data_IF_699427476420
#
_entry.id   IF_699427476420
#
_cell.length_a   1.000
_cell.length_b   1.000
_cell.length_c   1.000
_cell.angle_alpha   90.00
_cell.angle_beta   90.00
_cell.angle_gamma   90.00
#
_symmetry.space_group_name_H-M   'P 1'
#
loop_
_entity.id
_entity.type
_entity.pdbx_description
1 polymer ?
#
# COMPACT_ATOMS: atom_id res chain seq x y z
N UNK A 1 -9.15 19.05 -3.87
CA UNK A 1 -9.11 17.70 -4.24
C UNK A 1 -10.04 16.89 -5.19
N UNK A 2 -9.30 16.06 -5.55
CA UNK A 2 -10.25 15.17 -6.25
C UNK A 2 -10.90 13.99 -4.88
N UNK A 3 -12.11 14.16 -5.02
CA UNK A 3 -13.20 12.93 -3.85
C UNK A 3 -13.86 12.03 -4.77
N UNK A 4 -12.84 10.89 -4.31
CA UNK A 4 -13.49 9.57 -4.95
C UNK A 4 -14.47 9.13 -4.00
N UNK A 5 -15.72 8.80 -5.28
CA UNK A 5 -16.77 8.44 -3.71
C UNK A 5 -16.82 6.68 -4.27
N UNK A 6 -17.83 6.43 -2.95
CA UNK A 6 -18.12 5.07 -3.45
C UNK A 6 -19.44 4.88 -3.28
N UNK A 7 -20.06 3.58 -3.46
CA UNK A 7 -21.51 3.37 -4.46
C UNK A 7 -21.77 2.97 -2.80
N UNK A 8 -21.41 2.14 -1.66
CA UNK A 8 -22.15 2.14 -0.55
C UNK A 8 -21.24 2.28 0.40
N UNK A 9 -22.43 3.16 1.28
CA UNK A 9 -22.14 3.95 2.51
C UNK A 9 -20.70 3.18 3.33
N UNK A 10 -20.49 1.72 3.47
CA UNK A 10 -19.79 0.82 3.92
C UNK A 10 -18.61 0.41 3.48
N UNK A 11 -17.74 1.28 2.46
CA UNK A 11 -17.01 1.07 1.88
C UNK A 11 -15.94 2.66 1.86
N UNK A 12 -16.04 3.68 3.06
CA UNK A 12 -15.55 4.54 2.77
C UNK A 12 -13.94 4.70 3.15
N UNK A 13 -12.90 4.83 2.28
CA UNK A 13 -11.92 5.33 3.15
C UNK A 13 -11.72 5.67 4.32
N UNK A 14 -10.39 4.94 4.96
CA UNK A 14 -10.16 5.04 6.23
C UNK A 14 -9.38 6.66 5.73
N UNK A 15 -9.48 7.53 7.05
CA UNK A 15 -8.67 8.85 6.80
C UNK A 15 -7.36 8.61 6.54
N UNK A 16 -6.72 7.54 7.38
CA UNK A 16 -5.26 7.69 7.29
C UNK A 16 -5.10 6.57 6.22
N UNK A 17 -5.71 5.90 5.24
CA UNK A 17 -5.43 5.26 3.90
C UNK A 17 -5.44 6.06 2.72
N UNK A 18 -6.75 7.16 3.00
CA UNK A 18 -6.41 8.37 2.31
C UNK A 18 -4.80 8.91 2.10
N UNK A 19 -4.99 9.61 3.49
CA UNK A 19 -3.64 10.14 3.91
C UNK A 19 -2.43 9.53 2.99
N UNK A 20 -1.82 8.41 3.38
CA UNK A 20 -0.59 8.15 3.23
C UNK A 20 -0.90 7.56 1.47
N UNK A 21 -1.96 7.36 0.91
CA UNK A 21 -2.41 7.21 -0.75
C UNK A 21 -1.90 8.66 -1.37
N UNK A 22 -2.56 9.97 -0.72
CA UNK A 22 -2.38 11.04 -1.18
C UNK A 22 -1.01 11.43 -1.33
N UNK A 23 0.00 11.43 0.08
CA UNK A 23 1.23 11.47 -0.13
C UNK A 23 2.14 10.73 -1.14
N UNK A 24 1.99 9.57 -1.01
CA UNK A 24 2.50 8.79 -2.33
C UNK A 24 2.23 9.24 -3.40
N UNK A 25 0.96 9.78 -4.10
CA UNK A 25 0.97 10.14 -5.15
C UNK A 25 1.87 11.57 -5.71
N UNK A 26 1.57 12.52 -4.44
CA UNK A 26 2.62 13.87 -4.45
C UNK A 26 3.66 13.16 -4.67
N UNK A 27 4.55 12.41 -4.04
CA UNK A 27 5.61 12.42 -4.17
C UNK A 27 6.34 11.76 -5.56
N UNK A 28 5.45 10.87 -6.00
CA UNK A 28 5.42 10.56 -7.35
C UNK A 28 5.30 11.59 -8.31
N UNK A 29 4.03 12.40 -8.48
CA UNK A 29 4.40 13.95 -9.31
C UNK A 29 5.65 14.71 -8.90
N UNK A 30 5.90 14.94 -7.79
CA UNK A 30 7.14 15.91 -7.34
C UNK A 30 8.47 15.34 -8.02
N UNK A 31 8.72 14.20 -8.25
CA UNK A 31 9.58 13.48 -8.57
C UNK A 31 9.75 13.26 -10.21
N UNK A 32 8.18 13.48 -10.89
CA UNK A 32 8.44 14.09 -12.36
C UNK A 32 8.43 15.51 -12.85
N UNK A 33 9.01 16.17 -11.88
CA UNK A 33 9.17 17.98 -11.89
C UNK A 33 10.65 17.51 -12.75
N UNK A 34 10.94 18.71 -13.82
CA UNK A 34 12.09 18.46 -14.12
C UNK A 34 12.67 19.78 -12.95
N UNK A 35 13.82 18.67 -12.36
CA UNK A 35 14.81 18.95 -11.94
C UNK A 35 15.66 20.35 -13.07
N UNK A 36 15.58 21.32 -12.97
CA UNK A 36 16.51 22.24 -14.01
C UNK A 36 18.54 21.72 -13.60
N UNK A 37 18.51 21.15 -13.39
CA UNK A 37 19.74 20.65 -13.56
C UNK A 37 19.91 19.86 -15.21
N UNK A 38 21.20 19.82 -15.50
CA UNK A 38 21.14 19.40 -16.83
C UNK A 38 21.29 17.75 -17.43
N UNK A 39 21.46 17.06 -15.70
CA UNK A 39 21.96 15.67 -15.95
C UNK A 39 20.39 14.99 -15.56
N UNK A 40 19.86 13.99 -16.29
CA UNK A 40 18.36 13.18 -15.65
C UNK A 40 17.34 13.48 -15.46
N UNK A 41 16.57 13.72 -16.68
CA UNK A 41 14.99 14.19 -16.69
C UNK A 41 14.17 12.48 -16.47
N UNK A 42 14.70 12.30 -15.43
CA UNK A 42 13.68 10.57 -15.18
C UNK A 42 12.76 11.08 -15.05
N UNK A 43 11.41 11.49 -16.34
CA UNK A 43 10.50 11.03 -16.29
C UNK A 43 10.23 10.16 -16.80
N UNK A 44 8.86 9.33 -15.80
CA UNK A 44 8.54 7.99 -16.53
C UNK A 44 7.70 8.21 -17.59
N UNK A 45 8.14 7.19 -18.60
CA UNK A 45 7.72 7.13 -20.05
C UNK A 45 5.77 6.75 -19.75
N UNK A 46 6.46 5.45 -18.83
CA UNK A 46 5.08 4.89 -18.45
C UNK A 46 5.16 4.61 -16.99
N UNK A 47 4.06 5.03 -16.08
CA UNK A 47 4.10 4.64 -14.75
C UNK A 47 2.85 3.61 -14.01
N UNK A 48 3.36 2.36 -13.98
CA UNK A 48 2.88 1.25 -13.42
C UNK A 48 3.08 0.63 -12.15
N UNK A 49 1.55 0.91 -11.46
CA UNK A 49 1.27 0.31 -10.15
C UNK A 49 0.58 -0.66 -10.53
N UNK A 50 1.09 -1.27 -9.14
CA UNK A 50 0.41 -3.07 -8.52
C UNK A 50 -0.02 -2.38 -7.07
N UNK A 51 -1.60 -2.85 -7.27
CA UNK A 51 -1.93 -2.40 -5.88
C UNK A 51 -2.83 -3.96 -5.51
N UNK A 52 -2.25 -4.50 -4.47
CA UNK A 52 -2.09 -6.08 -4.11
C UNK A 52 -2.85 -5.75 -2.93
N UNK A 53 -4.13 -6.85 -2.86
CA UNK A 53 -4.77 -6.78 -1.49
C UNK A 53 -5.84 -4.90 -2.07
N UNK A 54 -6.46 -5.60 -2.73
CA UNK A 54 -6.83 -4.06 -3.67
C UNK A 54 -7.99 -3.87 -3.39
N UNK A 55 -9.12 -5.15 -2.73
CA UNK A 55 -10.42 -4.65 -2.31
C UNK A 55 -11.26 -4.17 -3.62
N UNK A 56 -11.96 -2.85 -2.93
CA UNK A 56 -13.14 -2.39 -3.45
C UNK A 56 -12.10 -1.39 -4.32
N UNK A 57 -11.10 -1.64 -4.11
CA UNK A 57 -10.18 -0.91 -5.66
C UNK A 57 -10.00 0.49 -5.31
N UNK A 58 -10.02 0.88 -3.81
CA UNK A 58 -9.92 2.18 -3.00
C UNK A 58 -8.40 3.10 -3.40
N UNK A 59 -7.56 2.30 -3.15
CA UNK A 59 -6.47 2.91 -3.32
C UNK A 59 -5.87 3.38 -4.74
N UNK A 60 -6.35 2.35 -5.70
CA UNK A 60 -6.22 2.56 -6.72
C UNK A 60 -6.78 3.47 -7.49
N UNK A 61 -7.69 3.61 -7.60
CA UNK A 61 -8.64 4.92 -7.76
C UNK A 61 -8.02 6.27 -7.67
N UNK A 62 -7.82 6.23 -5.95
CA UNK A 62 -7.57 7.50 -5.75
C UNK A 62 -6.31 8.06 -6.49
N UNK A 63 -5.18 6.92 -6.56
CA UNK A 63 -4.09 7.58 -7.36
C UNK A 63 -3.88 7.47 -8.57
N UNK A 64 -4.84 6.80 -9.04
CA UNK A 64 -5.40 6.97 -10.35
C UNK A 64 -6.13 8.75 -10.64
N UNK A 65 -6.93 9.05 -9.64
CA UNK A 65 -7.41 10.42 -9.81
C UNK A 65 -6.61 11.59 -9.51
N UNK A 66 -5.88 11.16 -8.65
CA UNK A 66 -4.30 12.25 -8.72
C UNK A 66 -3.35 12.26 -9.71
N UNK A 67 -3.00 10.78 -9.92
CA UNK A 67 -1.57 10.92 -10.79
C UNK A 67 -1.77 11.92 -12.09
N UNK A 68 -3.46 10.80 -13.18
CA UNK A 68 -3.85 11.51 -14.05
C UNK A 68 -3.73 12.92 -14.59
N UNK A 69 -4.04 13.75 -13.36
CA UNK A 69 -4.08 15.19 -13.66
C UNK A 69 -2.58 15.69 -13.93
N UNK A 70 -1.87 14.89 -13.86
CA UNK A 70 -0.20 15.39 -14.21
C UNK A 70 0.36 14.22 -15.13
N UNK A 71 0.15 13.10 -15.22
CA UNK A 71 0.96 12.22 -15.83
C UNK A 71 0.08 11.72 -16.80
N UNK A 72 0.50 11.61 -18.24
CA UNK A 72 -0.63 11.27 -18.75
C UNK A 72 -0.39 9.70 -19.00
N UNK A 73 0.97 8.80 -18.44
CA UNK A 73 0.65 7.65 -19.04
C UNK A 73 0.92 6.72 -17.94
N UNK A 74 -0.11 6.55 -16.86
CA UNK A 74 -0.43 5.61 -15.82
C UNK A 74 -0.86 4.32 -16.11
N UNK A 75 -0.45 2.95 -15.33
CA UNK A 75 -1.32 2.18 -15.41
C UNK A 75 -1.57 1.42 -14.17
N UNK A 76 -2.63 1.18 -13.60
CA UNK A 76 -2.89 1.15 -12.07
C UNK A 76 -3.52 -0.67 -12.13
N UNK A 77 -2.85 -1.34 -12.05
CA UNK A 77 -3.64 -2.73 -11.54
C UNK A 77 -3.84 -3.14 -9.93
N UNK A 78 -5.20 -3.49 -9.96
CA UNK A 78 -5.49 -4.07 -9.10
C UNK A 78 -5.73 -5.57 -8.45
N UNK A 79 -5.00 -6.08 -7.81
CA UNK A 79 -5.51 -7.44 -7.40
C UNK A 79 -5.85 -8.19 -6.01
N UNK A 80 -6.82 -8.76 -6.18
CA UNK A 80 -7.67 -9.38 -5.24
C UNK A 80 -8.15 -10.64 -5.02
N UNK A 81 -8.32 -11.75 -4.13
CA UNK A 81 -8.78 -12.80 -4.05
C UNK A 81 -10.00 -12.81 -3.96
N UNK A 82 -10.72 -11.89 -3.95
CA UNK A 82 -12.59 -12.18 -3.71
C UNK A 82 -12.94 -11.32 -4.75
N UNK A 83 -13.43 -12.60 -5.45
CA UNK A 83 -14.32 -11.54 -6.54
C UNK A 83 -15.12 -10.52 -6.44
N UNK A 84 -16.10 -10.76 -5.07
CA UNK A 84 -17.39 -9.74 -4.66
C UNK A 84 -16.36 -8.42 -4.68
N UNK A 85 -15.35 -8.52 -3.45
CA UNK A 85 -14.59 -7.15 -3.85
C UNK A 85 -14.16 -6.31 -4.92
N UNK A 86 -13.53 -7.41 -6.06
CA UNK A 86 -13.44 -6.67 -7.23
C UNK A 86 -14.58 -6.25 -8.52
N UNK A 87 -15.52 -7.12 -8.00
CA UNK A 87 -16.69 -6.83 -9.02
C UNK A 87 -17.13 -5.23 -8.13
N UNK A 88 -17.23 -5.07 -6.65
CA UNK A 88 -17.69 -3.00 -6.26
C UNK A 88 -16.60 -2.75 -6.82
N UNK A 89 -14.93 -3.09 -6.89
CA UNK A 89 -13.69 -2.33 -7.52
C UNK A 89 -14.75 -1.60 -8.57
N UNK A 90 -14.64 -2.55 -9.65
CA UNK A 90 -15.20 -2.05 -11.21
C UNK A 90 -16.63 -1.38 -11.24
N UNK A 91 -17.33 -1.68 -10.20
CA UNK A 91 -17.97 -0.91 -10.12
C UNK A 91 -18.28 1.06 -9.54
N UNK A 92 -16.96 0.64 -8.70
CA UNK A 92 -16.46 2.08 -8.28
C UNK A 92 -15.90 2.62 -9.50
N UNK A 93 -15.03 2.33 -10.17
CA UNK A 93 -14.17 2.53 -11.18
C UNK A 93 -15.21 3.48 -12.30
N UNK A 94 -16.75 2.63 -12.63
CA UNK A 94 -17.26 2.89 -13.42
C UNK A 94 -18.15 4.17 -13.07
N UNK A 95 -18.57 4.22 -11.92
CA UNK A 95 -19.29 5.12 -11.40
C UNK A 95 -18.54 6.31 -10.91
N UNK A 96 -17.77 6.35 -10.58
CA UNK A 96 -16.41 7.39 -10.48
C UNK A 96 -16.23 8.26 -12.17
N UNK A 97 -15.88 7.20 -12.87
CA UNK A 97 -15.68 8.54 -14.49
C UNK A 97 -17.29 8.45 -14.78
N UNK A 98 -18.43 7.88 -14.37
CA UNK A 98 -19.80 8.77 -14.81
C UNK A 98 -19.87 10.10 -14.17
N UNK A 99 -19.86 9.86 -12.99
CA UNK A 99 -19.76 11.18 -11.84
C UNK A 99 -18.59 12.11 -11.87
N UNK A 100 -17.44 12.02 -13.30
CA UNK A 100 -16.70 13.30 -13.66
C UNK A 100 -15.75 12.95 -12.57
N UNK A 101 -15.24 12.03 -11.52
CA UNK A 101 -14.46 11.76 -10.61
C UNK A 101 -13.17 11.58 -10.89
N UNK A 102 -12.80 10.72 -11.65
CA UNK A 102 -12.29 10.06 -12.65
C UNK A 102 -12.53 10.41 -14.25
N UNK A 103 -11.11 10.35 -15.32
CA UNK A 103 -11.06 10.98 -16.34
C UNK A 103 -11.43 9.94 -17.31
N UNK A 104 -12.11 9.96 -18.31
CA UNK A 104 -12.45 8.82 -19.03
C UNK A 104 -11.62 7.64 -19.71
N UNK A 105 -10.16 8.24 -19.37
CA UNK A 105 -8.89 7.72 -19.62
C UNK A 105 -8.45 6.14 -18.56
N UNK A 106 -9.49 6.15 -17.45
CA UNK A 106 -9.40 5.59 -16.75
C UNK A 106 -9.83 4.05 -16.89
N UNK A 107 -10.96 4.09 -18.03
CA UNK A 107 -11.05 2.70 -18.35
C UNK A 107 -10.30 2.03 -19.13
N UNK A 108 -8.94 2.67 -19.40
CA UNK A 108 -8.15 1.67 -20.01
C UNK A 108 -6.94 1.58 -18.92
N UNK A 109 -6.74 2.62 -18.32
CA UNK A 109 -5.28 3.02 -17.34
C UNK A 109 -5.53 1.71 -16.06
N UNK A 110 -6.70 1.63 -15.56
CA UNK A 110 -7.75 1.20 -14.47
C UNK A 110 -8.09 -0.61 -14.77
N UNK A 111 -6.89 -1.68 -13.97
CA UNK A 111 -7.84 -2.85 -14.32
C UNK A 111 -7.88 -3.61 -12.94
N UNK A 112 -8.71 -4.49 -12.60
CA UNK A 112 -8.84 -5.01 -11.51
C UNK A 112 -9.00 -6.84 -11.96
N UNK A 113 -7.89 -7.33 -10.97
CA UNK A 113 -7.60 -9.02 -11.47
C UNK A 113 -7.87 -9.71 -10.43
N UNK A 114 -8.73 -11.33 -10.62
CA UNK A 114 -8.87 -12.03 -9.60
C UNK A 114 -7.11 -12.73 -9.42
N UNK A 115 -7.04 -12.78 -8.36
CA UNK A 115 -5.41 -13.45 -7.67
C UNK A 115 -5.29 -14.06 -6.33
N UNK A 116 -4.90 -14.96 -6.23
CA UNK A 116 -4.26 -14.91 -4.85
C UNK A 116 -2.46 -14.66 -4.76
N UNK A 117 -1.99 -13.61 -4.19
CA UNK A 117 -0.99 -13.26 -4.37
C UNK A 117 -0.19 -14.50 -3.70
N UNK A 118 -0.20 -15.54 -3.32
CA UNK A 118 0.98 -16.62 -2.46
C UNK A 118 0.72 -17.45 -3.18
N UNK A 119 0.22 -17.83 -4.68
CA UNK A 119 0.30 -18.25 -5.68
C UNK A 119 1.06 -17.62 -7.13
N UNK A 120 1.39 -18.57 -7.95
CA UNK A 120 2.14 -17.84 -9.18
C UNK A 120 0.45 -16.66 -9.95
N UNK A 121 0.49 -15.61 -10.24
CA UNK A 121 0.04 -14.87 -11.29
C UNK A 121 1.00 -13.77 -12.15
N UNK A 122 0.07 -14.14 -13.63
CA UNK A 122 0.49 -13.90 -14.74
C UNK A 122 1.13 -12.14 -14.93
N UNK A 123 -0.17 -11.63 -14.09
CA UNK A 123 0.34 -10.23 -13.68
C UNK A 123 1.87 -9.80 -13.29
N UNK A 124 2.37 -10.55 -12.55
CA UNK A 124 3.74 -10.87 -11.64
C UNK A 124 5.03 -10.92 -13.16
N UNK A 125 4.81 -11.11 -13.85
CA UNK A 125 5.57 -11.69 -15.05
C UNK A 125 6.44 -10.46 -15.89
N UNK A 126 5.80 -9.04 -15.02
CA UNK A 126 6.00 -7.74 -15.94
C UNK A 126 6.87 -6.95 -14.95
N UNK A 127 7.24 -6.05 -15.15
CA UNK A 127 7.84 -5.31 -14.29
C UNK A 127 6.97 -4.23 -13.70
N UNK A 128 7.28 -3.68 -12.54
CA UNK A 128 6.05 -2.43 -11.73
C UNK A 128 7.01 -1.37 -10.90
N UNK A 129 6.77 -0.31 -11.56
CA UNK A 129 8.13 0.51 -10.90
C UNK A 129 7.06 0.83 -9.49
N UNK A 130 6.10 0.50 -9.09
CA UNK A 130 5.48 0.90 -7.23
C UNK A 130 4.35 -0.43 -7.61
N UNK A 131 4.71 -1.24 -5.90
CA UNK A 131 3.62 -1.99 -5.69
C UNK A 131 2.87 -1.34 -3.94
N UNK A 132 2.09 -1.20 -3.86
CA UNK A 132 0.94 -0.75 -2.80
C UNK A 132 0.51 -1.74 -2.32
N UNK A 133 -0.23 -1.89 -0.98
CA UNK A 133 -0.94 -2.89 -0.36
C UNK A 133 -1.30 -2.47 0.74
N UNK A 134 -3.12 -2.45 0.82
CA UNK A 134 -3.39 -3.14 2.47
C UNK A 134 -4.14 -4.32 2.53
N UNK A 135 -3.09 -5.16 2.78
CA UNK A 135 -3.50 -6.73 3.10
C UNK A 135 -4.04 -6.90 4.52
N UNK A 136 -4.38 -8.26 4.87
CA UNK A 136 -5.21 -8.61 5.97
C UNK A 136 -4.02 -8.31 7.01
N UNK A 137 -3.62 -7.77 7.89
CA UNK A 137 -2.59 -7.44 9.40
C UNK A 137 -2.89 -7.37 10.81
N UNK A 138 -4.19 -8.03 11.10
CA UNK A 138 -4.50 -7.86 12.14
C UNK A 138 -4.71 -9.30 12.56
N UNK A 139 -3.73 -9.73 13.71
CA UNK A 139 -4.06 -10.97 14.47
C UNK A 139 -4.89 -11.35 14.74
N UNK A 140 -5.51 -12.91 14.86
CA UNK A 140 -7.02 -13.20 15.61
C UNK A 140 -7.21 -12.98 16.97
N UNK A 141 -6.04 -12.88 17.80
CA UNK A 141 -6.48 -11.98 19.07
C UNK A 141 -7.04 -10.95 18.86
N UNK A 142 -5.98 -9.97 18.11
CA UNK A 142 -6.35 -8.51 18.23
C UNK A 142 -7.63 -7.98 17.61
N UNK A 143 -8.12 -8.95 16.60
CA UNK A 143 -9.31 -9.27 15.81
C UNK A 143 -10.68 -8.97 16.87
N UNK A 144 -10.60 -10.22 18.07
CA UNK A 144 -11.68 -10.20 19.11
C UNK A 144 -11.54 -9.06 20.00
N UNK A 145 -10.26 -8.57 20.55
CA UNK A 145 -9.65 -7.70 21.49
C UNK A 145 -9.56 -6.27 21.11
N UNK A 146 -9.25 -5.97 19.60
CA UNK A 146 -9.04 -4.58 19.35
C UNK A 146 -9.80 -3.71 18.54
N UNK A 147 -10.44 -5.00 17.61
CA UNK A 147 -11.49 -4.17 16.61
C UNK A 147 -12.22 -3.93 17.08
N UNK A 148 -12.93 -2.57 16.57
CA UNK A 148 -14.51 -2.06 16.77
C UNK A 148 -15.28 -2.84 16.15
N UNK A 149 -16.51 -2.92 17.34
CA UNK A 149 -17.72 -3.69 16.59
C UNK A 149 -18.05 -3.74 15.80
N UNK A 150 -18.02 -2.74 15.06
CA UNK A 150 -18.49 -2.20 14.19
C UNK A 150 -17.83 -2.92 12.52
N UNK A 151 -16.78 -2.45 12.82
CA UNK A 151 -16.07 -3.48 12.31
C UNK A 151 -15.93 -4.73 11.89
N UNK A 152 -16.21 -5.30 13.00
CA UNK A 152 -16.30 -6.75 13.30
C UNK A 152 -17.37 -7.28 12.70
N UNK A 153 -18.36 -6.43 12.02
CA UNK A 153 -20.11 -7.00 11.60
C UNK A 153 -19.69 -6.66 10.37
N UNK A 154 -19.71 -5.15 9.77
CA UNK A 154 -19.59 -5.28 8.64
C UNK A 154 -18.96 -5.19 7.70
N UNK A 155 -17.54 -5.62 8.14
CA UNK A 155 -15.96 -5.90 7.34
C UNK A 155 -16.06 -7.90 7.20
N UNK A 156 -15.55 -8.09 6.39
CA UNK A 156 -15.48 -9.68 6.16
C UNK A 156 -14.24 -9.79 7.19
N UNK A 157 -14.37 -10.76 7.33
CA UNK A 157 -12.81 -11.14 8.33
C UNK A 157 -12.08 -11.78 7.81
N UNK A 158 -11.70 -11.88 6.48
CA UNK A 158 -10.86 -12.42 5.88
C UNK A 158 -9.76 -11.18 5.07
N UNK A 159 -10.72 -10.05 4.70
CA UNK A 159 -10.27 -8.39 4.41
C UNK A 159 -8.75 -7.88 5.42
N UNK A 160 -9.51 -8.54 7.08
CA UNK A 160 -8.77 -8.33 8.49
C UNK A 160 -7.36 -9.07 8.80
N UNK A 161 -8.03 -10.18 8.90
CA UNK A 161 -7.44 -11.47 9.32
C UNK A 161 -6.70 -12.37 8.05
N UNK A 162 -5.48 -12.56 8.30
CA UNK A 162 -4.96 -13.26 7.38
C UNK A 162 -5.40 -14.94 7.72
N UNK A 163 -5.63 -15.66 6.60
CA UNK A 163 -5.80 -16.84 6.27
C UNK A 163 -5.05 -18.00 7.04
N UNK A 164 -5.77 -19.07 7.54
CA UNK A 164 -4.95 -19.32 8.74
C UNK A 164 -4.10 -20.69 7.66
N UNK A 165 -4.82 -21.00 6.81
CA UNK A 165 -3.62 -21.43 6.20
C UNK A 165 -2.56 -20.91 5.26
N UNK A 166 -1.92 -19.68 5.84
CA UNK A 166 -0.34 -18.98 5.32
C UNK A 166 0.51 -18.46 6.52
N UNK A 167 -0.34 -19.36 7.58
CA UNK A 167 0.18 -19.10 9.19
C UNK A 167 0.61 -20.68 8.90
N UNK A 168 1.98 -20.58 9.30
CA UNK A 168 2.67 -22.23 10.02
C UNK A 168 2.44 -23.21 10.72
N UNK A 169 2.01 -23.88 11.26
CA UNK A 169 1.26 -24.88 12.25
C UNK A 169 0.20 -24.91 12.74
N UNK A 170 -0.40 -26.25 12.54
CA UNK A 170 -1.09 -26.78 13.63
C UNK A 170 -1.00 -26.69 15.46
N UNK A 171 -1.51 -25.93 15.76
CA UNK A 171 -1.13 -25.46 17.08
C UNK A 171 -2.41 -24.81 18.28
N UNK A 172 -3.04 -25.61 18.90
CA UNK A 172 -4.11 -25.01 20.03
C UNK A 172 -3.41 -23.83 20.98
N UNK A 173 -4.22 -22.95 20.84
CA UNK A 173 -3.13 -21.48 21.98
C UNK A 173 -1.98 -20.92 21.42
N UNK A 174 -2.31 -20.25 20.79
CA UNK A 174 -0.84 -19.71 20.04
C UNK A 174 -0.37 -18.86 21.18
N UNK A 175 1.04 -18.92 21.16
CA UNK A 175 2.12 -18.10 21.44
C UNK A 175 2.37 -16.41 21.06
N UNK A 176 2.30 -15.61 22.18
CA UNK A 176 2.12 -14.28 21.39
C UNK A 176 2.77 -13.83 20.06
N UNK A 177 4.07 -15.07 19.97
CA UNK A 177 4.96 -15.07 18.68
C UNK A 177 4.09 -15.66 17.44
N UNK A 178 3.58 -16.50 17.36
CA UNK A 178 2.75 -16.98 16.82
C UNK A 178 1.86 -16.07 16.40
N UNK A 179 1.01 -15.43 17.16
CA UNK A 179 -0.37 -14.28 17.07
C UNK A 179 0.24 -12.88 16.01
N UNK A 180 1.94 -12.84 16.48
CA UNK A 180 2.39 -11.45 15.88
C UNK A 180 2.93 -12.50 14.57
N UNK A 181 3.21 -13.52 13.98
CA UNK A 181 3.66 -14.12 12.85
C UNK A 181 2.32 -13.84 12.14
N UNK A 182 0.87 -14.36 12.53
CA UNK A 182 -0.17 -14.41 11.40
C UNK A 182 -0.53 -12.88 11.34
N UNK A 183 -0.26 -12.29 12.12
CA UNK A 183 -0.53 -10.60 11.61
C UNK A 183 0.22 -10.24 10.50
N UNK A 184 1.72 -10.80 10.55
CA UNK A 184 2.61 -10.21 9.85
C UNK A 184 2.60 -10.65 8.27
N UNK A 185 2.08 -11.73 8.18
CA UNK A 185 2.45 -13.10 7.50
C UNK A 185 1.83 -12.68 5.98
N UNK A 186 1.68 -11.57 5.32
CA UNK A 186 1.52 -11.28 4.30
C UNK A 186 2.91 -10.07 3.92
N UNK A 187 3.35 -9.55 4.93
CA UNK A 187 4.77 -9.18 4.31
C UNK A 187 6.09 -9.65 4.18
N UNK A 188 6.64 -10.59 4.27
CA UNK A 188 7.30 -11.56 3.48
C UNK A 188 7.07 -11.82 2.02
N UNK A 189 5.70 -11.94 1.55
CA UNK A 189 5.07 -12.67 0.05
C UNK A 189 5.31 -11.07 -0.34
N UNK A 190 4.87 -10.03 0.16
CA UNK A 190 5.08 -8.42 -0.41
C UNK A 190 6.69 -8.34 -1.06
N UNK A 191 7.36 -8.14 -0.11
CA UNK A 191 8.62 -8.11 -0.15
C UNK A 191 9.06 -8.49 -1.04
N UNK A 192 9.16 -9.95 -1.21
CA UNK A 192 8.96 -10.85 -2.50
C UNK A 192 8.60 -10.44 -4.42
N UNK A 193 7.18 -10.25 -3.91
CA UNK A 193 6.68 -9.87 -5.06
C UNK A 193 7.21 -8.32 -5.82
N UNK A 194 7.72 -7.63 -4.46
CA UNK A 194 8.20 -5.52 -5.04
C UNK A 194 9.40 -6.05 -5.69
N UNK A 195 10.26 -7.42 -5.07
CA UNK A 195 11.56 -7.67 -5.82
C UNK A 195 11.48 -8.30 -6.78
N UNK A 196 10.58 -9.01 -7.12
CA UNK A 196 10.33 -10.30 -8.24
C UNK A 196 10.11 -9.19 -9.44
N UNK A 197 9.02 -7.83 -8.92
CA UNK A 197 8.45 -7.18 -10.11
C UNK A 197 9.45 -5.88 -10.15
N UNK A 198 10.72 -5.76 -9.85
CA UNK A 198 11.35 -5.18 -10.21
C UNK A 198 10.91 -3.56 -9.06
N UNK A 199 9.99 -3.67 -8.29
CA UNK A 199 9.89 -2.15 -7.72
C UNK A 199 10.57 -1.58 -7.60
N UNK A 200 10.42 -0.17 -7.40
CA UNK A 200 11.54 1.24 -7.04
C UNK A 200 11.08 1.17 -5.65
N UNK A 201 9.59 1.43 -5.28
CA UNK A 201 8.78 1.61 -4.13
C UNK A 201 7.67 0.63 -3.94
N UNK A 202 7.90 0.18 -2.65
CA UNK A 202 6.61 -0.88 -2.28
C UNK A 202 6.06 0.29 -0.58
N UNK A 203 4.59 0.17 -0.56
CA UNK A 203 4.17 1.24 0.59
C UNK A 203 3.11 0.22 1.09
N UNK A 204 3.31 -0.23 2.27
CA UNK A 204 2.49 -1.51 2.72
C UNK A 204 1.73 -0.40 4.08
N UNK A 205 -0.03 -0.87 4.63
CA UNK A 205 -0.12 -0.42 5.80
C UNK A 205 -0.13 -1.20 6.47
N UNK A 206 -0.03 -0.97 7.68
CA UNK A 206 0.30 -1.47 9.02
C UNK A 206 -0.37 -1.40 10.61
N UNK A 207 -0.80 -2.21 10.97
CA UNK A 207 -1.93 -2.17 12.62
C UNK A 207 -1.33 -0.56 13.50
N UNK A 208 -0.03 -0.75 13.09
CA UNK A 208 0.48 0.19 14.64
C UNK A 208 2.17 0.14 14.36
N UNK A 209 2.50 1.14 15.04
CA UNK A 209 4.06 1.48 14.99
C UNK A 209 4.83 0.06 15.22
N UNK A 210 4.46 -0.92 16.33
CA UNK A 210 5.37 -2.16 16.24
C UNK A 210 5.47 -3.66 15.62
N UNK A 211 4.22 -3.04 14.54
CA UNK A 211 4.07 -3.99 13.17
C UNK A 211 5.04 -3.02 12.31
N UNK A 212 5.10 -2.04 11.89
CA UNK A 212 5.86 -0.91 11.26
C UNK A 212 7.07 -1.94 11.45
N UNK A 213 7.96 -1.77 12.88
CA UNK A 213 9.47 -2.14 13.46
C UNK A 213 9.38 -3.24 13.01
N UNK A 214 8.61 -4.35 13.00
CA UNK A 214 8.85 -5.59 12.70
C UNK A 214 8.56 -5.62 10.97
N UNK A 215 8.09 -5.13 10.14
CA UNK A 215 7.85 -4.90 8.84
C UNK A 215 9.54 -4.23 8.31
N UNK A 216 9.72 -3.30 8.70
CA UNK A 216 10.99 -2.85 8.31
C UNK A 216 12.34 -4.05 8.52
N UNK A 217 12.38 -4.83 10.00
CA UNK A 217 13.59 -5.72 10.39
C UNK A 217 13.18 -6.61 9.20
N UNK A 218 12.13 -7.16 8.57
CA UNK A 218 11.98 -8.11 7.31
C UNK A 218 12.50 -7.43 6.68
N UNK A 219 11.97 -6.20 5.95
CA UNK A 219 12.73 -5.64 4.73
C UNK A 219 14.26 -5.58 4.90
N UNK A 220 14.62 -5.14 5.78
CA UNK A 220 16.25 -4.94 5.97
C UNK A 220 16.97 -6.28 6.15
N UNK A 221 16.35 -7.18 6.64
CA UNK A 221 16.78 -8.70 6.22
C UNK A 221 16.96 -8.97 4.80
N UNK A 222 15.90 -8.46 3.88
CA UNK A 222 15.89 -9.01 2.61
C UNK A 222 16.64 -8.43 1.12
N UNK A 223 17.43 -7.39 2.09
CA UNK A 223 18.59 -6.37 1.51
C UNK A 223 18.25 -5.62 0.61
N UNK A 224 17.06 -5.68 -0.14
CA UNK A 224 16.55 -5.54 -1.71
C UNK A 224 16.62 -3.78 -1.49
N UNK A 225 16.11 -2.83 -0.45
CA UNK A 225 16.02 -1.61 0.07
C UNK A 225 16.98 -0.95 0.85
N UNK A 226 16.81 0.33 -0.05
CA UNK A 226 18.24 1.37 0.58
C UNK A 226 17.78 2.68 1.30
N UNK A 227 16.02 2.30 0.97
CA UNK A 227 15.39 3.88 2.23
C UNK A 227 14.37 2.77 2.57
N UNK A 228 14.20 3.46 3.78
CA UNK A 228 13.21 2.97 4.86
C UNK A 228 12.46 4.27 5.79
N UNK A 229 11.10 4.52 5.77
CA UNK A 229 10.04 5.22 6.13
C UNK A 229 9.11 4.28 6.80
N UNK A 230 8.80 4.86 7.93
CA UNK A 230 7.64 4.64 8.65
C UNK A 230 6.56 6.29 9.21
N UNK A 231 5.49 5.52 8.07
CA UNK A 231 4.85 7.04 7.60
C UNK A 231 3.30 7.43 9.11
N UNK A 232 3.24 7.93 9.58
CA UNK A 232 1.97 7.78 10.75
C UNK A 232 0.61 8.17 9.82
N UNK A 233 -0.79 8.68 10.89
CA UNK A 233 -1.87 8.52 10.23
C UNK A 233 -1.80 9.37 9.10
N UNK A 234 -0.95 10.36 9.57
CA UNK A 234 -1.33 11.97 8.69
C UNK A 234 0.20 12.44 7.96
N UNK A 235 0.50 11.51 7.74
CA UNK A 235 2.16 11.74 6.82
C UNK A 235 3.04 12.82 6.80
N UNK A 236 2.05 13.88 6.03
CA UNK A 236 2.17 15.26 5.68
C UNK A 236 2.09 16.39 6.68
N UNK A 237 2.23 16.34 7.69
CA UNK A 237 1.44 17.08 8.84
C UNK A 237 3.25 16.76 9.96
N UNK A 238 3.71 18.25 9.71
CA UNK A 238 4.79 18.36 10.59
C UNK A 238 5.22 18.03 11.62
N UNK A 239 5.48 17.46 12.35
CA UNK A 239 5.97 17.53 13.85
C UNK A 239 6.90 19.31 14.07
N UNK A 240 6.82 19.42 15.10
CA UNK A 240 7.06 21.04 15.22
C UNK A 240 9.01 20.77 15.22
N UNK A 241 9.45 19.33 15.64
CA UNK A 241 10.92 18.76 15.93
C UNK A 241 11.11 18.31 15.14
N UNK A 242 12.07 18.26 13.75
CA UNK A 242 12.58 17.53 12.55
C UNK A 242 12.10 15.92 12.43
N UNK A 243 11.56 15.43 11.77
CA UNK A 243 11.22 14.00 11.76
C UNK A 243 12.00 13.25 12.75
N UNK A 244 11.03 12.41 13.66
CA UNK A 244 11.67 10.98 14.43
C UNK A 244 12.77 10.13 13.40
N UNK A 245 13.76 9.91 13.91
CA UNK A 245 14.33 8.84 13.43
C UNK A 245 14.94 7.72 14.40
N UNK A 246 15.04 6.38 13.57
CA UNK A 246 15.25 5.22 14.90
C UNK A 246 15.94 4.51 13.99
N UNK A 247 16.73 4.05 14.65
CA UNK A 247 18.03 2.96 13.84
C UNK A 247 16.72 1.41 14.19
N UNK A 248 17.32 0.31 12.64
CA UNK A 248 16.55 -0.93 12.88
C UNK A 248 17.71 -1.73 12.35
N UNK A 249 18.75 -2.48 12.50
CA UNK A 249 19.61 -3.17 12.29
C UNK A 249 20.52 -2.35 11.61
N UNK A 250 20.91 -1.40 12.11
CA UNK A 250 21.81 -0.63 11.39
C UNK A 250 21.68 0.01 10.53
N UNK A 251 19.72 0.34 10.18
CA UNK A 251 19.49 1.02 9.21
C UNK A 251 18.97 2.15 9.66
N UNK A 252 19.19 3.83 9.25
CA UNK A 252 18.71 4.71 9.58
C UNK A 252 16.80 4.56 8.69
N UNK A 253 15.99 4.75 10.37
CA UNK A 253 14.67 4.59 9.85
C UNK A 253 13.27 6.25 9.89
N UNK A 254 13.46 6.80 8.91
CA UNK A 254 12.75 7.82 8.80
C UNK A 254 11.13 8.30 9.46
N UNK A 255 10.93 8.54 10.30
CA UNK A 255 9.86 8.21 10.83
C UNK A 255 9.30 10.01 10.86
N UNK A 256 7.44 9.88 9.96
CA UNK A 256 6.94 11.15 9.36
C UNK A 256 5.44 11.18 9.56
N UNK A 257 5.28 12.26 9.88
CA UNK A 257 4.10 12.50 10.25
C UNK A 257 3.30 12.65 11.77
N UNK A 258 2.40 13.15 11.67
CA UNK A 258 1.67 13.07 13.19
C UNK A 258 0.30 11.52 13.28
N UNK A 259 0.11 11.18 14.85
CA UNK A 259 -0.73 9.96 15.03
C UNK A 259 -0.30 8.79 15.13
N UNK A 260 -0.27 7.44 14.79
CA UNK A 260 0.26 6.15 14.99
C UNK A 260 0.81 5.67 14.07
N UNK A 261 1.97 5.05 13.85
CA UNK A 261 2.41 4.66 13.00
C UNK A 261 1.37 3.58 12.00
N UNK A 262 1.42 3.80 10.58
CA UNK A 262 -0.06 3.28 9.93
C UNK A 262 0.85 2.52 8.21
N UNK A 263 1.78 3.15 7.66
CA UNK A 263 2.28 2.50 6.79
C UNK A 263 4.08 2.59 7.03
N UNK A 264 4.73 1.21 6.27
CA UNK A 264 5.86 1.16 5.78
C UNK A 264 6.05 1.68 4.07
N UNK A 265 6.85 2.83 3.82
CA UNK A 265 7.56 3.50 2.48
C UNK A 265 8.52 2.57 2.51
N UNK A 266 9.01 1.57 1.66
CA UNK A 266 10.56 1.18 1.05
C UNK A 266 11.07 1.94 -0.03
N UNK A 267 12.20 1.84 -0.66
CA UNK A 267 12.43 2.53 -1.85
C UNK A 267 13.72 2.12 -2.10
N UNK A 268 14.48 2.07 -3.31
CA UNK A 268 15.68 1.57 -3.61
C UNK A 268 16.64 2.81 -4.26
N UNK A 269 17.42 2.63 -4.25
CA UNK A 269 18.62 3.18 -4.95
C UNK A 269 19.07 3.22 -6.23
N UNK A 270 18.09 2.95 -6.98
CA UNK A 270 18.36 3.44 -8.47
C UNK A 270 17.02 4.52 -8.64
N UNK A 271 16.67 5.24 -7.79
CA UNK A 271 15.84 6.31 -7.19
C UNK A 271 16.74 7.90 -6.80
N UNK A 272 17.54 8.10 -6.75
CA UNK A 272 18.15 9.41 -6.02
C UNK A 272 17.93 9.46 -5.03
N UNK A 273 18.73 10.39 -4.04
CA UNK A 273 18.50 10.95 -2.43
C UNK A 273 16.96 11.61 -3.35
N UNK A 274 15.97 11.35 -2.42
CA UNK A 274 14.86 12.47 -2.48
C UNK A 274 14.58 13.06 -1.08
N UNK A 275 15.64 13.00 -0.94
CA UNK A 275 15.68 14.05 0.46
C UNK A 275 17.04 14.34 0.72
N UNK A 276 16.98 15.58 -0.02
CA UNK A 276 17.90 16.94 0.37
C UNK A 276 17.45 17.46 1.14
#
# INVERSE_FOLDING_TARGET
MPSILFSTANNAFSPETEAYTTRLAHLLINRNKPILSADRLLKWPQLRILDLCTGTGCIALLLHAILSAKLSDTQLHGVDISRQALALANQNLRWNIAQTHLRQVAREQVRFVQGDIFHDLPILSGTWDIVVSNPPYISPCSFTTDTSRSVRIFEPKSALVPPYAYTLSDGEGGTLEQELAIGDAFYPRLLEIAAKVDAKFLLMEVANMKQAKRVVDLAVKDGHWDGYEIWRDYPDQSVASGGDALEIKGQSVKILGEGHGRSVFLSRAGGVNMFG
#
